data_IF_728853820212
#
_entry.id   IF_728853820212
#
_cell.length_a   1.000
_cell.length_b   1.000
_cell.length_c   1.000
_cell.angle_alpha   90.00
_cell.angle_beta   90.00
_cell.angle_gamma   90.00
#
_symmetry.space_group_name_H-M   'P 1'
#
loop_
_entity.id
_entity.type
_entity.pdbx_description
1 polymer ?
#
# COMPACT_ATOMS: atom_id res chain seq x y z
N UNK A 1 29.24 0.44 -96.79
CA UNK A 1 28.55 -0.61 -96.29
C UNK A 1 28.47 -1.07 -94.72
N UNK A 2 27.81 -0.60 -93.70
CA UNK A 2 28.37 -0.67 -92.36
C UNK A 2 26.94 -0.48 -91.62
N UNK A 3 26.22 -1.68 -91.26
CA UNK A 3 24.84 -1.97 -90.63
C UNK A 3 25.05 -1.45 -89.04
N UNK A 4 24.90 -0.41 -88.31
CA UNK A 4 24.31 0.11 -87.06
C UNK A 4 23.24 -0.61 -86.56
N UNK A 5 23.84 -1.84 -85.39
CA UNK A 5 22.79 -2.06 -84.83
C UNK A 5 22.27 -1.17 -83.26
N UNK A 6 21.00 -0.98 -83.44
CA UNK A 6 20.40 -0.13 -82.44
C UNK A 6 20.28 -1.28 -80.75
N UNK A 7 20.69 -1.16 -79.87
CA UNK A 7 20.52 -1.75 -78.86
C UNK A 7 19.04 -0.75 -78.34
N UNK A 8 17.98 -1.80 -77.87
CA UNK A 8 17.27 -1.24 -76.74
C UNK A 8 17.32 -1.82 -75.77
N UNK A 9 17.52 -0.40 -74.68
CA UNK A 9 18.00 -0.61 -73.16
C UNK A 9 16.06 -0.28 -72.16
N UNK A 10 16.07 -1.77 -72.24
CA UNK A 10 14.26 -1.85 -71.15
C UNK A 10 14.71 -1.69 -70.14
N UNK A 11 14.27 -0.41 -69.46
CA UNK A 11 14.47 -0.15 -67.90
C UNK A 11 13.68 -0.49 -67.72
N UNK A 12 13.43 -1.71 -66.50
CA UNK A 12 12.35 -2.17 -65.19
C UNK A 12 12.05 -0.68 -64.59
N UNK A 13 10.81 -0.30 -64.40
CA UNK A 13 10.52 0.04 -63.14
C UNK A 13 10.14 -0.56 -61.90
N UNK A 14 11.27 -0.37 -61.29
CA UNK A 14 10.53 -1.84 -59.85
C UNK A 14 9.58 -0.54 -58.97
N UNK A 15 8.65 -0.77 -58.74
CA UNK A 15 7.29 -0.05 -58.55
C UNK A 15 7.05 -0.53 -56.68
N UNK A 16 8.20 -0.02 -55.52
CA UNK A 16 7.58 -0.60 -54.33
C UNK A 16 6.47 0.20 -53.66
N UNK A 17 6.02 -0.64 -53.67
CA UNK A 17 4.70 -0.27 -53.06
C UNK A 17 5.17 -0.95 -51.48
N UNK A 18 5.60 0.50 -50.88
CA UNK A 18 5.25 0.78 -49.81
C UNK A 18 3.96 0.50 -48.73
N UNK A 19 3.50 -1.11 -48.09
CA UNK A 19 2.79 -1.49 -47.58
C UNK A 19 3.04 -0.38 -46.14
N UNK A 20 2.08 0.49 -46.00
CA UNK A 20 2.50 1.14 -44.93
C UNK A 20 1.02 0.71 -44.30
N UNK A 21 1.00 -0.30 -42.91
CA UNK A 21 0.32 -0.53 -42.35
C UNK A 21 -0.09 0.72 -41.76
N UNK A 22 -1.46 1.10 -41.49
CA UNK A 22 -1.68 2.45 -40.77
C UNK A 22 -1.14 2.47 -39.65
N UNK A 23 -0.78 3.59 -39.02
CA UNK A 23 -0.23 3.45 -37.92
C UNK A 23 -1.01 2.99 -36.81
N UNK A 24 0.51 1.99 -35.86
CA UNK A 24 -0.42 1.39 -34.88
C UNK A 24 -1.05 2.93 -33.96
N UNK A 25 -2.47 2.53 -33.72
CA UNK A 25 -2.73 3.63 -33.00
C UNK A 25 -2.29 3.39 -31.43
N UNK A 26 -1.34 4.29 -31.14
CA UNK A 26 -1.14 4.42 -29.68
C UNK A 26 -2.42 4.04 -28.65
N UNK A 27 -2.59 2.83 -27.78
CA UNK A 27 -3.26 2.25 -27.20
C UNK A 27 -3.22 3.37 -26.30
N UNK A 28 -4.87 4.24 -26.22
CA UNK A 28 -4.58 5.00 -25.49
C UNK A 28 -4.96 4.72 -23.79
N UNK A 29 -4.44 5.50 -23.16
CA UNK A 29 -4.09 4.57 -21.47
C UNK A 29 -4.96 4.58 -20.62
N UNK A 30 -5.42 3.88 -20.10
CA UNK A 30 -6.69 3.74 -18.87
C UNK A 30 -6.44 4.72 -18.00
N UNK A 31 -7.06 5.88 -17.99
CA UNK A 31 -7.31 6.71 -16.83
C UNK A 31 -7.20 6.32 -15.24
N UNK A 32 -6.68 6.54 -14.64
CA UNK A 32 -6.83 5.90 -12.61
C UNK A 32 -6.61 7.06 -12.17
N UNK A 33 -7.61 7.26 -10.92
CA UNK A 33 -7.76 8.18 -10.47
C UNK A 33 -7.11 7.89 -8.83
N UNK A 34 -6.32 8.19 -8.51
CA UNK A 34 -5.12 8.01 -7.63
C UNK A 34 -5.07 8.41 -6.07
N UNK A 35 -5.98 8.21 -4.96
CA UNK A 35 -5.37 9.50 -3.82
C UNK A 35 -3.98 8.60 -3.31
N UNK A 36 -3.16 9.94 -2.79
CA UNK A 36 -2.08 9.50 -2.21
C UNK A 36 -2.00 10.65 -1.09
N UNK A 37 -1.40 10.01 0.11
CA UNK A 37 -1.31 11.09 1.47
C UNK A 37 0.22 11.69 1.01
N UNK A 38 0.09 12.91 2.10
CA UNK A 38 1.07 13.50 2.44
C UNK A 38 2.34 12.95 2.89
N UNK A 39 1.94 12.22 3.78
CA UNK A 39 2.90 11.70 5.09
C UNK A 39 4.11 11.14 4.15
N UNK A 40 4.92 10.59 4.98
CA UNK A 40 6.32 9.46 4.76
C UNK A 40 6.04 8.13 5.03
N UNK A 41 4.84 7.45 4.38
CA UNK A 41 4.65 6.33 4.35
C UNK A 41 4.45 5.16 3.54
N UNK A 42 4.24 4.23 3.15
CA UNK A 42 3.81 3.40 2.32
C UNK A 42 2.83 3.56 1.30
N UNK A 43 1.74 4.51 1.16
CA UNK A 43 1.27 4.93 -0.06
C UNK A 43 1.84 5.70 -0.92
N UNK A 44 2.12 6.90 -0.89
CA UNK A 44 3.24 7.89 -1.56
C UNK A 44 4.30 6.98 -1.93
N UNK A 45 4.86 6.62 -1.39
CA UNK A 45 6.06 5.57 -1.57
C UNK A 45 5.91 4.88 -3.37
N UNK A 46 4.80 4.53 -2.68
CA UNK A 46 5.00 3.09 -3.84
C UNK A 46 3.73 4.16 -4.94
N UNK A 47 3.45 5.27 -5.17
CA UNK A 47 2.90 6.25 -6.35
C UNK A 47 4.14 6.74 -7.18
N UNK A 48 4.89 6.81 -5.90
CA UNK A 48 6.38 7.63 -6.54
C UNK A 48 7.03 7.30 -7.21
N UNK A 49 7.56 5.82 -7.04
CA UNK A 49 8.05 4.99 -7.62
C UNK A 49 7.70 4.42 -8.83
N UNK A 50 6.27 4.51 -8.66
CA UNK A 50 5.65 4.36 -10.03
C UNK A 50 5.48 5.19 -11.35
N UNK A 51 5.62 6.27 -10.53
CA UNK A 51 5.48 7.57 -11.62
C UNK A 51 7.13 8.16 -12.04
N UNK A 52 7.91 7.92 -11.06
CA UNK A 52 9.10 8.08 -11.88
C UNK A 52 10.08 7.27 -12.22
N UNK A 53 10.04 5.88 -12.41
CA UNK A 53 9.91 4.91 -13.05
C UNK A 53 9.02 4.77 -14.12
N UNK A 54 8.21 5.25 -14.77
CA UNK A 54 6.74 5.51 -15.29
C UNK A 54 6.69 4.12 -15.67
N UNK A 55 6.00 3.66 -14.62
CA UNK A 55 5.55 2.01 -14.34
C UNK A 55 4.01 1.86 -14.86
N UNK A 56 3.53 2.96 -14.34
CA UNK A 56 1.74 3.25 -15.16
C UNK A 56 1.82 3.06 -16.29
N UNK A 57 3.24 3.77 -16.96
CA UNK A 57 2.69 4.20 -18.33
C UNK A 57 3.07 2.63 -19.25
N UNK A 58 4.05 1.96 -18.64
CA UNK A 58 4.82 0.93 -19.19
C UNK A 58 3.19 -0.22 -19.53
N UNK A 59 2.16 0.14 -18.18
CA UNK A 59 1.04 -1.09 -17.93
C UNK A 59 -0.18 -0.29 -18.56
N UNK A 60 0.34 0.73 -19.79
CA UNK A 60 -0.95 1.23 -20.50
C UNK A 60 -1.97 1.96 -19.24
N UNK A 61 -1.56 2.91 -18.11
CA UNK A 61 -2.38 3.06 -16.71
C UNK A 61 -1.46 4.98 -17.29
N UNK A 62 -2.86 5.76 -16.65
CA UNK A 62 -2.22 6.97 -16.65
C UNK A 62 -2.89 7.18 -15.14
N UNK A 63 -2.22 7.21 -14.57
CA UNK A 63 -2.45 7.88 -13.10
C UNK A 63 -2.49 8.96 -13.07
N UNK A 64 -3.67 9.43 -12.76
CA UNK A 64 -4.04 11.06 -11.94
C UNK A 64 -4.30 11.01 -10.51
N UNK A 65 -3.21 11.50 -9.86
CA UNK A 65 -2.53 11.48 -8.62
C UNK A 65 -2.96 12.40 -7.98
N UNK A 66 -3.71 12.82 -6.32
CA UNK A 66 -4.23 13.86 -5.69
C UNK A 66 -3.86 13.60 -4.13
N UNK A 67 -2.99 14.19 -3.49
CA UNK A 67 -2.45 14.70 -2.32
C UNK A 67 -3.68 14.33 -1.55
N UNK A 68 -3.53 13.78 -0.10
CA UNK A 68 -4.83 14.28 0.94
C UNK A 68 -3.47 14.45 2.00
N UNK A 69 -3.75 15.05 2.98
CA UNK A 69 -3.25 15.69 4.08
C UNK A 69 -3.49 14.71 5.39
N UNK A 70 -4.85 14.22 5.12
CA UNK A 70 -4.98 13.34 6.74
C UNK A 70 -5.76 11.89 6.02
N UNK A 71 -5.49 10.40 6.79
CA UNK A 71 -6.40 9.29 6.83
C UNK A 71 -7.60 9.26 6.35
N UNK A 72 -8.35 10.58 6.85
CA UNK A 72 -9.54 10.68 6.86
C UNK A 72 -10.00 11.33 5.49
N UNK A 73 -9.52 12.24 5.22
CA UNK A 73 -9.86 12.38 3.77
C UNK A 73 -9.05 11.87 2.78
N UNK A 74 -8.18 10.93 3.26
CA UNK A 74 -7.51 9.75 2.43
C UNK A 74 -8.68 8.95 1.49
N UNK A 75 -9.24 8.36 2.72
CA UNK A 75 -10.53 7.36 2.68
C UNK A 75 -11.81 7.71 1.80
N UNK A 76 -12.15 8.92 2.37
CA UNK A 76 -13.19 9.69 1.98
C UNK A 76 -13.38 9.97 0.32
N UNK A 77 -11.67 10.38 -0.16
CA UNK A 77 -12.05 10.45 -1.97
C UNK A 77 -12.42 9.22 -2.45
N UNK A 78 -11.93 7.99 -1.93
CA UNK A 78 -12.37 6.77 -2.75
C UNK A 78 -14.00 6.55 -1.98
N UNK A 79 -14.50 6.40 -0.87
CA UNK A 79 -15.66 6.59 -0.75
C UNK A 79 -16.70 7.16 -1.61
N UNK A 80 -16.47 8.97 -1.39
CA UNK A 80 -17.16 9.53 -2.39
C UNK A 80 -17.27 9.50 -3.83
N UNK A 81 -16.05 8.43 -4.39
CA UNK A 81 -15.77 8.20 -6.11
C UNK A 81 -14.88 9.48 -6.35
N UNK A 82 -14.81 10.57 -5.75
CA UNK A 82 -13.73 11.18 -6.05
C UNK A 82 -12.41 10.99 -6.73
N UNK A 83 -11.89 9.47 -5.71
CA UNK A 83 -10.40 8.51 -6.35
C UNK A 83 -10.94 7.41 -6.72
N UNK A 84 -10.48 6.70 -8.01
CA UNK A 84 -10.74 5.18 -8.34
C UNK A 84 -9.98 4.13 -7.43
N UNK A 85 -8.94 4.10 -6.48
CA UNK A 85 -8.07 3.54 -5.30
C UNK A 85 -7.02 4.70 -4.79
N UNK A 86 -6.88 3.99 -3.78
CA UNK A 86 -5.81 4.11 -2.70
C UNK A 86 -4.36 3.75 -2.96
N UNK A 87 -4.13 2.91 -3.84
CA UNK A 87 -3.26 2.28 -3.78
C UNK A 87 -3.18 0.92 -3.27
N UNK A 88 -3.01 1.61 -1.84
CA UNK A 88 -2.89 0.84 -0.46
C UNK A 88 -3.93 1.38 0.62
N UNK A 89 -4.54 -0.06 1.20
CA UNK A 89 -5.28 0.66 2.56
C UNK A 89 -5.42 -0.60 3.13
N UNK A 90 -6.54 -0.12 4.36
CA UNK A 90 -6.52 -1.10 5.61
C UNK A 90 -7.91 -1.95 4.97
N UNK A 91 -7.52 -3.64 5.06
CA UNK A 91 -8.98 -4.47 4.80
C UNK A 91 -10.30 -3.99 5.76
N UNK A 92 -10.08 -3.52 7.17
CA UNK A 92 -11.22 -4.11 7.66
C UNK A 92 -11.99 -2.74 7.71
N UNK A 93 -10.95 -1.55 7.06
CA UNK A 93 -11.54 -0.27 6.59
C UNK A 93 -12.16 -0.50 5.67
N UNK A 94 -12.20 -1.27 4.54
CA UNK A 94 -12.96 -1.29 3.39
C UNK A 94 -14.00 -2.18 3.73
N UNK A 95 -13.74 -2.98 4.30
CA UNK A 95 -14.77 -3.80 5.33
C UNK A 95 -16.29 -2.85 5.51
N UNK A 96 -15.76 -1.91 6.43
CA UNK A 96 -16.68 -0.79 6.95
C UNK A 96 -17.61 0.10 5.71
N UNK A 97 -16.67 0.27 4.99
CA UNK A 97 -17.21 1.15 3.71
C UNK A 97 -17.74 0.10 2.52
N UNK A 98 -17.56 -1.19 2.76
CA UNK A 98 -18.64 -1.93 1.45
C UNK A 98 -20.19 -2.03 2.97
N UNK A 99 -19.59 -2.50 3.82
CA UNK A 99 -20.90 -2.54 4.56
C UNK A 99 -21.95 -1.13 4.76
N UNK A 100 -21.31 -0.31 4.26
CA UNK A 100 -22.03 1.27 4.27
C UNK A 100 -22.37 1.21 3.20
N UNK A 101 -22.41 0.43 2.22
CA UNK A 101 -22.76 0.49 0.35
C UNK A 101 -21.60 1.64 -0.25
N UNK A 102 -20.56 1.54 -0.24
CA UNK A 102 -19.21 2.21 -0.65
C UNK A 102 -19.28 0.80 -1.99
N UNK A 103 -19.10 0.94 -3.32
CA UNK A 103 -18.89 0.23 -4.21
C UNK A 103 -17.46 0.00 -4.48
N UNK A 104 -16.63 -0.83 -3.58
CA UNK A 104 -15.41 -1.18 -3.22
C UNK A 104 -14.67 -2.27 -3.31
N UNK A 105 -14.13 -3.14 -4.12
CA UNK A 105 -13.65 -4.03 -4.01
C UNK A 105 -12.33 -4.36 -3.25
N UNK A 106 -11.76 -5.52 -2.99
CA UNK A 106 -9.66 -5.94 -2.81
C UNK A 106 -9.55 -6.44 -3.52
N UNK A 107 -8.70 -6.32 -4.58
CA UNK A 107 -8.08 -6.72 -5.96
C UNK A 107 -6.72 -7.54 -5.76
N UNK A 108 -5.82 -7.32 -4.33
CA UNK A 108 -4.50 -7.68 -4.08
C UNK A 108 -4.22 -7.48 -2.98
N UNK A 109 -3.73 -7.83 -2.03
CA UNK A 109 -2.71 -7.90 -0.97
C UNK A 109 -1.61 -7.07 -1.40
N UNK A 110 -0.56 -6.30 -0.19
CA UNK A 110 0.90 -5.76 -0.93
C UNK A 110 1.31 -5.64 0.52
N UNK A 111 0.36 -5.27 1.61
CA UNK A 111 1.69 -5.03 2.79
C UNK A 111 1.34 -5.84 3.83
N UNK A 112 2.55 -7.38 4.21
CA UNK A 112 2.07 -7.67 5.41
C UNK A 112 2.23 -6.65 6.64
N UNK A 113 1.68 -7.53 8.15
CA UNK A 113 1.75 -6.31 9.02
C UNK A 113 3.01 -6.39 10.12
N UNK A 114 3.90 -7.08 9.34
CA UNK A 114 5.56 -6.21 9.25
C UNK A 114 5.76 -5.37 9.64
N UNK A 115 5.66 -4.32 9.11
CA UNK A 115 5.30 -2.95 9.25
C UNK A 115 5.04 -2.05 10.22
N UNK A 116 3.83 -2.90 11.28
CA UNK A 116 2.83 -1.97 12.56
C UNK A 116 3.95 -2.40 13.46
N UNK A 117 4.18 -1.69 14.00
CA UNK A 117 5.22 -1.31 15.74
C UNK A 117 4.82 -0.45 16.47
N UNK A 118 5.19 -0.60 17.69
CA UNK A 118 5.16 0.18 18.76
C UNK A 118 6.37 0.54 19.53
N UNK A 119 6.89 1.57 19.96
CA UNK A 119 8.01 1.95 19.98
C UNK A 119 7.84 2.58 21.75
N UNK A 120 8.63 2.45 22.34
CA UNK A 120 8.69 2.85 23.80
C UNK A 120 10.56 3.17 24.00
N UNK A 121 10.90 4.10 25.26
CA UNK A 121 11.88 4.68 25.52
C UNK A 121 12.38 4.26 26.90
N UNK A 122 10.91 3.59 27.77
CA UNK A 122 10.59 3.22 28.87
C UNK A 122 11.54 1.68 29.15
N UNK A 123 12.26 1.13 29.69
CA UNK A 123 13.04 -0.25 30.39
C UNK A 123 11.69 -0.70 30.93
N UNK A 124 10.68 0.07 31.61
CA UNK A 124 9.83 -1.03 32.28
C UNK A 124 8.72 -1.34 31.49
N UNK A 125 8.49 -1.00 30.20
CA UNK A 125 6.99 -1.35 28.77
C UNK A 125 8.36 -2.62 28.16
N UNK A 126 8.01 -3.78 27.88
CA UNK A 126 8.59 -4.77 27.37
C UNK A 126 7.84 -5.34 26.30
N UNK A 127 6.37 -5.20 26.52
CA UNK A 127 5.72 -6.27 25.75
C UNK A 127 4.11 -4.61 25.54
N UNK A 128 3.16 -5.51 24.93
CA UNK A 128 1.99 -4.65 24.85
C UNK A 128 1.54 -4.64 25.93
N UNK A 129 1.14 -5.79 26.76
CA UNK A 129 0.42 -5.95 27.88
C UNK A 129 0.99 -5.14 29.37
N UNK A 130 1.94 -4.48 29.00
CA UNK A 130 2.88 -3.38 29.82
C UNK A 130 2.45 -2.32 29.49
N UNK A 131 1.73 -2.13 28.64
CA UNK A 131 1.17 -0.95 28.67
C UNK A 131 -0.08 -0.61 29.34
N UNK A 132 -1.20 -1.46 30.15
CA UNK A 132 -1.86 -1.43 31.28
C UNK A 132 -1.55 -0.33 32.16
N UNK A 133 -2.74 0.83 32.42
CA UNK A 133 -2.49 2.06 33.08
C UNK A 133 -1.46 2.93 32.56
N UNK A 134 -1.34 3.00 30.64
CA UNK A 134 -0.03 3.82 30.46
C UNK A 134 -0.68 4.87 29.49
N UNK A 135 0.24 5.02 28.86
CA UNK A 135 -0.09 6.60 27.44
C UNK A 135 0.68 5.49 26.20
N UNK A 136 -0.40 5.57 25.27
CA UNK A 136 -0.38 5.17 23.78
C UNK A 136 -0.75 6.44 22.81
N UNK A 137 0.02 6.82 22.02
CA UNK A 137 -0.09 7.81 21.12
C UNK A 137 -0.42 6.99 19.67
N UNK A 138 -1.75 6.74 19.09
CA UNK A 138 -2.05 6.19 17.98
C UNK A 138 -3.47 7.48 16.97
N UNK A 139 -2.85 6.98 15.73
CA UNK A 139 -4.16 7.46 15.15
C UNK A 139 -5.89 6.30 14.96
N UNK A 140 -6.56 6.14 15.91
CA UNK A 140 -7.63 5.76 16.33
C UNK A 140 -8.33 5.07 15.06
N UNK A 141 -8.14 6.22 13.69
CA UNK A 141 -9.11 5.99 12.21
C UNK A 141 -7.93 4.71 11.83
N UNK A 142 -6.72 4.56 12.02
CA UNK A 142 -6.13 3.24 11.12
C UNK A 142 -6.35 1.97 11.01
N UNK A 143 -6.30 1.32 10.15
CA UNK A 143 -5.91 -0.29 10.41
C UNK A 143 -4.92 -0.45 11.18
N UNK A 144 -4.21 0.22 11.23
CA UNK A 144 -2.93 -0.45 12.35
C UNK A 144 -3.10 -0.43 13.96
N UNK A 145 -4.30 0.79 14.58
CA UNK A 145 -4.95 0.76 15.47
C UNK A 145 -6.30 -0.37 16.18
N UNK A 146 -6.52 -0.50 14.61
CA UNK A 146 -7.44 -1.58 15.04
C UNK A 146 -7.22 -3.47 14.78
N UNK A 147 -5.44 -3.31 14.46
CA UNK A 147 -5.10 -4.99 14.58
C UNK A 147 -4.43 -4.98 15.95
N UNK A 148 -3.69 -3.96 16.36
CA UNK A 148 -3.31 -4.22 17.89
C UNK A 148 -4.66 -4.35 18.63
N UNK A 149 -5.82 -3.65 18.61
CA UNK A 149 -6.99 -3.68 19.04
C UNK A 149 -7.33 -5.53 20.00
N UNK A 150 -7.39 -5.89 18.43
CA UNK A 150 -7.94 -6.93 18.01
C UNK A 150 -7.21 -7.81 18.85
N UNK A 151 -5.60 -7.70 18.89
CA UNK A 151 -4.38 -8.60 19.34
C UNK A 151 -4.37 -8.07 21.17
N UNK A 152 -4.54 -7.32 21.31
CA UNK A 152 -4.83 -6.75 22.71
C UNK A 152 -5.82 -7.36 23.49
N UNK A 153 -7.15 -7.51 23.05
CA UNK A 153 -8.56 -8.12 23.25
C UNK A 153 -7.89 -9.33 23.50
N UNK A 154 -7.18 -9.88 22.43
CA UNK A 154 -7.13 -11.96 22.62
C UNK A 154 -5.85 -11.39 23.84
N UNK A 155 -5.06 -10.75 24.49
CA UNK A 155 -4.47 -11.01 25.61
C UNK A 155 -4.98 -10.10 26.57
N UNK A 156 -5.97 -9.85 26.61
CA UNK A 156 -6.74 -9.32 27.84
C UNK A 156 -6.52 -7.86 28.04
N UNK A 157 -6.23 -7.19 26.95
CA UNK A 157 -5.67 -6.07 26.91
C UNK A 157 -6.80 -4.89 26.28
N UNK A 158 -7.58 -3.92 26.66
CA UNK A 158 -8.47 -3.45 25.54
C UNK A 158 -7.64 -1.85 25.78
N UNK A 159 -7.55 -1.31 24.63
CA UNK A 159 -7.00 -0.28 24.09
C UNK A 159 -8.41 1.26 24.41
N UNK A 160 -7.97 1.90 24.79
CA UNK A 160 -9.08 2.94 25.34
C UNK A 160 -9.37 2.74 26.92
N UNK A 161 -9.28 2.05 27.37
CA UNK A 161 -9.90 1.62 29.18
C UNK A 161 -8.40 0.93 29.63
N UNK A 162 -7.79 -0.13 29.78
CA UNK A 162 -6.83 -0.22 29.81
C UNK A 162 -5.27 0.60 30.12
N UNK A 163 -5.64 1.33 28.71
CA UNK A 163 -4.68 2.31 27.85
C UNK A 163 -5.18 3.51 27.72
N UNK A 164 -4.11 4.56 28.03
CA UNK A 164 -4.97 6.09 27.73
C UNK A 164 -4.32 5.92 26.15
N UNK A 165 -5.36 6.47 25.56
CA UNK A 165 -5.14 6.89 23.51
C UNK A 165 -5.22 7.71 23.42
N UNK A 166 -3.98 8.44 23.26
CA UNK A 166 -3.84 9.78 22.57
C UNK A 166 -3.82 9.33 21.18
N UNK A 167 -4.97 10.62 20.74
CA UNK A 167 -5.20 10.38 19.43
C UNK A 167 -4.11 11.57 18.38
N UNK A 168 -3.34 10.78 17.75
CA UNK A 168 -2.10 11.20 16.92
C UNK A 168 -2.04 11.01 15.91
N UNK A 169 -1.66 11.52 14.44
CA UNK A 169 -0.85 10.76 13.45
C UNK A 169 -0.15 9.87 13.51
N UNK A 170 0.55 8.93 12.75
CA UNK A 170 1.87 8.45 13.21
C UNK A 170 3.32 9.42 13.49
N UNK A 171 3.67 10.82 12.43
CA UNK A 171 4.12 11.82 12.68
C UNK A 171 4.41 12.16 13.69
N UNK A 172 3.19 12.70 14.57
CA UNK A 172 2.78 13.50 15.58
C UNK A 172 3.00 12.48 16.92
N UNK A 173 2.86 11.15 17.01
CA UNK A 173 3.23 10.20 17.71
C UNK A 173 4.48 9.75 17.98
N UNK A 174 5.41 9.82 16.92
CA UNK A 174 6.57 9.60 17.15
C UNK A 174 7.11 11.35 17.80
N UNK A 175 6.63 12.79 17.97
CA UNK A 175 6.91 13.66 18.51
C UNK A 175 6.39 13.16 19.59
N UNK A 176 5.44 12.95 19.94
CA UNK A 176 4.83 12.89 21.44
C UNK A 176 5.58 11.51 22.10
N UNK A 177 6.39 10.84 21.46
CA UNK A 177 6.98 10.05 22.41
C UNK A 177 8.44 10.34 22.27
N UNK A 178 8.81 11.12 21.36
CA UNK A 178 10.61 11.77 21.85
C UNK A 178 10.58 13.22 22.66
N UNK A 179 9.00 13.74 22.86
CA UNK A 179 8.81 14.98 23.91
C UNK A 179 8.56 14.23 25.13
N UNK A 180 8.72 12.91 25.53
CA UNK A 180 8.20 12.36 26.74
C UNK A 180 6.68 12.81 27.30
N UNK A 181 5.47 12.94 26.03
CA UNK A 181 4.18 12.86 26.77
C UNK A 181 3.19 12.11 26.97
N UNK A 182 4.06 10.49 26.01
CA UNK A 182 3.83 9.51 26.14
C UNK A 182 4.41 8.26 25.97
N UNK A 183 3.93 7.21 26.71
CA UNK A 183 4.63 5.94 27.42
C UNK A 183 5.30 5.45 26.23
N UNK A 184 4.21 5.56 25.38
CA UNK A 184 5.01 4.95 23.48
C UNK A 184 3.91 5.10 22.82
N UNK A 185 4.35 5.27 21.32
CA UNK A 185 4.28 5.67 20.31
C UNK A 185 3.83 4.47 19.26
N UNK A 186 2.56 4.11 18.96
CA UNK A 186 2.31 3.45 17.59
C UNK A 186 2.70 3.86 16.44
N UNK A 187 3.56 3.27 15.38
CA UNK A 187 4.06 3.72 14.50
C UNK A 187 4.36 2.73 13.27
N UNK A 188 4.49 2.91 12.04
CA UNK A 188 4.71 2.14 10.75
C UNK A 188 5.67 2.23 10.36
N UNK A 189 6.18 1.70 9.17
CA UNK A 189 7.74 1.89 8.58
C UNK A 189 7.34 3.04 7.45
N UNK A 190 8.63 3.91 7.13
CA UNK A 190 9.43 3.82 7.50
C UNK A 190 10.39 4.14 8.74
N UNK A 191 9.01 5.17 9.62
CA UNK A 191 9.18 6.29 10.32
C UNK A 191 9.88 5.22 11.63
N UNK A 192 9.47 3.98 11.78
CA UNK A 192 9.88 3.29 12.95
C UNK A 192 11.10 3.39 12.81
N UNK A 193 12.04 2.68 11.69
CA UNK A 193 13.00 3.21 11.00
C UNK A 193 14.35 3.80 11.50
N UNK A 194 13.22 5.20 11.34
CA UNK A 194 14.08 6.66 11.43
C UNK A 194 14.18 6.57 13.22
N UNK A 195 13.32 6.32 13.73
CA UNK A 195 12.85 6.52 15.35
C UNK A 195 14.11 5.78 15.96
N UNK A 196 14.34 4.16 15.81
CA UNK A 196 15.44 3.45 16.34
C UNK A 196 16.64 3.91 15.74
N UNK A 197 17.00 4.53 14.62
CA UNK A 197 18.67 4.99 14.56
C UNK A 197 18.52 6.26 14.99
N UNK A 198 17.71 7.41 15.61
CA UNK A 198 17.36 8.37 15.96
C UNK A 198 17.78 8.71 17.57
N UNK A 199 17.37 7.33 18.06
CA UNK A 199 17.48 7.14 19.20
C UNK A 199 17.53 5.83 20.08
N UNK A 200 18.70 5.21 20.49
CA UNK A 200 19.49 3.88 21.03
C UNK A 200 18.61 3.61 22.14
N UNK A 201 17.65 4.88 22.98
CA UNK A 201 16.82 4.10 23.97
C UNK A 201 15.28 3.20 23.59
N UNK A 202 15.22 3.83 22.31
CA UNK A 202 13.91 3.19 21.49
C UNK A 202 14.02 1.87 21.46
N UNK A 203 13.09 1.20 21.80
CA UNK A 203 12.77 -0.65 21.51
C UNK A 203 11.61 -0.79 21.05
N UNK A 204 11.32 -1.76 20.59
CA UNK A 204 9.84 -2.27 19.58
C UNK A 204 9.76 -3.13 20.80
N UNK A 205 8.25 -3.14 21.15
CA UNK A 205 7.36 -4.00 22.52
C UNK A 205 6.02 -4.56 21.44
N UNK A 206 6.19 -3.81 20.23
CA UNK A 206 5.37 -4.88 19.52
C UNK A 206 5.46 -4.95 17.99
N UNK A 207 5.37 -5.87 16.97
CA UNK A 207 5.22 -6.09 15.98
C UNK A 207 4.11 -6.86 15.81
N UNK A 208 3.33 -6.21 14.38
CA UNK A 208 1.97 -6.81 14.40
C UNK A 208 2.60 -7.89 13.20
N UNK A 209 3.34 -8.19 12.50
CA UNK A 209 3.45 -9.60 11.84
C UNK A 209 3.77 -10.67 12.55
N UNK A 210 4.21 -10.32 14.05
CA UNK A 210 4.84 -11.66 14.94
C UNK A 210 3.45 -11.66 15.96
N UNK A 211 3.14 -10.75 15.85
CA UNK A 211 1.42 -11.21 16.76
C UNK A 211 0.45 -11.24 16.11
N UNK A 212 -0.13 -11.41 15.19
CA UNK A 212 -0.60 -11.84 13.78
C UNK A 212 -0.32 -13.34 13.72
N UNK A 213 0.65 -13.84 13.70
CA UNK A 213 1.16 -15.14 13.52
C UNK A 213 0.78 -15.74 14.78
N UNK A 214 1.33 -15.18 15.88
CA UNK A 214 1.15 -15.73 16.74
C UNK A 214 -0.34 -16.17 17.39
N UNK A 215 -1.22 -15.31 16.76
CA UNK A 215 -2.75 -15.56 16.87
C UNK A 215 -3.95 -16.43 16.12
N UNK A 216 -2.93 -16.36 14.83
CA UNK A 216 -3.76 -17.01 13.88
C UNK A 216 -2.88 -18.30 13.32
N UNK A 217 -1.45 -18.56 13.49
CA UNK A 217 -0.53 -19.36 12.99
C UNK A 217 0.03 -18.59 11.75
N UNK A 218 -0.79 -17.79 10.93
CA UNK A 218 -0.41 -17.59 9.58
C UNK A 218 0.00 -16.11 9.33
N UNK A 219 0.34 -15.26 8.14
CA UNK A 219 0.55 -14.11 7.44
C UNK A 219 -0.35 -13.50 7.43
N UNK A 220 -0.29 -12.44 8.61
CA UNK A 220 -1.63 -11.27 8.01
C UNK A 220 -1.41 -10.28 7.48
N UNK A 221 -2.25 -9.45 6.65
CA UNK A 221 -2.10 -7.94 6.03
C UNK A 221 -2.42 -7.13 6.57
N UNK A 222 -1.58 -6.03 6.73
CA UNK A 222 -1.87 -4.93 6.90
C UNK A 222 -2.49 -3.43 5.89
N UNK A 223 -1.84 -4.06 4.25
CA UNK A 223 -2.42 -3.76 3.54
C UNK A 223 -2.85 -4.16 2.32
N UNK A 224 -3.80 -3.48 1.84
CA UNK A 224 -4.52 -4.26 0.52
C UNK A 224 -5.04 -3.28 -0.38
N UNK A 225 -4.94 -3.39 -1.88
CA UNK A 225 -5.31 -3.12 -3.04
C UNK A 225 -7.14 -2.82 -3.16
N UNK A 226 -7.33 -1.90 -2.96
CA UNK A 226 -8.84 -1.39 -3.43
C UNK A 226 -9.13 -1.28 -5.01
N UNK A 227 -10.14 -1.15 -5.30
CA UNK A 227 -10.24 -0.78 -6.85
C UNK A 227 -12.19 -0.23 -6.32
N UNK A 228 -12.64 0.55 -6.86
CA UNK A 228 -13.92 1.00 -6.75
C UNK A 228 -14.53 0.32 -8.30
N UNK A 229 -16.21 -0.38 -8.10
CA UNK A 229 -16.55 -1.49 -8.98
C UNK A 229 -16.75 0.36 -10.52
N UNK A 230 -17.26 0.66 -9.98
CA UNK A 230 -17.31 1.73 -11.33
C UNK A 230 -15.91 1.60 -12.17
N UNK A 231 -14.89 1.85 -11.67
CA UNK A 231 -13.51 1.66 -12.33
C UNK A 231 -13.56 -0.09 -12.65
N UNK A 232 -13.86 -0.72 -12.30
CA UNK A 232 -13.91 -1.79 -12.14
C UNK A 232 -14.23 -2.32 -14.16
N UNK A 233 -15.87 -1.92 -13.46
CA UNK A 233 -16.72 -2.17 -14.95
C UNK A 233 -16.56 -1.39 -15.80
N UNK A 234 -15.93 0.12 -15.73
CA UNK A 234 -15.72 0.69 -16.86
C UNK A 234 -14.56 0.30 -17.89
N UNK A 235 -13.33 -0.18 -16.77
CA UNK A 235 -11.85 -0.65 -17.13
C UNK A 235 -11.40 -2.34 -17.23
N UNK A 236 -12.59 -2.77 -17.03
CA UNK A 236 -12.06 -4.52 -16.72
C UNK A 236 -10.76 -5.12 -16.91
N UNK A 237 -10.22 -4.84 -17.79
CA UNK A 237 -8.51 -5.35 -18.31
C UNK A 237 -7.73 -4.75 -17.22
N UNK A 238 -7.83 -3.30 -17.04
CA UNK A 238 -7.01 -2.38 -16.34
C UNK A 238 -6.49 -2.79 -15.29
N UNK A 239 -7.67 -4.13 -14.62
CA UNK A 239 -7.30 -4.91 -13.00
C UNK A 239 -5.90 -5.08 -12.76
N UNK A 240 -5.76 -5.94 -13.93
CA UNK A 240 -4.53 -7.16 -14.66
C UNK A 240 -3.46 -6.28 -14.33
N UNK A 241 -3.96 -5.23 -15.31
CA UNK A 241 -2.63 -4.00 -15.37
C UNK A 241 -1.92 -3.40 -14.16
N UNK A 242 -2.88 -2.98 -13.44
CA UNK A 242 -2.66 -2.45 -12.40
C UNK A 242 -1.86 -3.38 -11.11
N UNK A 243 -2.25 -4.67 -10.45
CA UNK A 243 -1.46 -5.74 -10.30
C UNK A 243 -0.41 -6.21 -10.78
N UNK A 244 -0.06 -6.14 -11.96
CA UNK A 244 0.96 -6.09 -12.59
C UNK A 244 2.06 -5.24 -12.17
N UNK A 245 1.70 -3.38 -13.00
CA UNK A 245 2.46 -2.35 -12.48
C UNK A 245 2.80 -2.47 -10.78
N UNK A 246 1.80 -2.75 -10.23
CA UNK A 246 2.31 -3.06 -8.43
C UNK A 246 3.44 -3.82 -8.21
N UNK A 247 3.22 -5.36 -8.72
CA UNK A 247 4.47 -6.30 -9.07
C UNK A 247 5.53 -6.05 -9.79
N UNK A 248 5.39 -4.94 -10.00
CA UNK A 248 6.76 -4.22 -11.20
C UNK A 248 7.42 -3.44 -10.19
N UNK A 249 6.77 -2.27 -9.38
CA UNK A 249 7.00 -1.72 -8.59
C UNK A 249 7.70 -3.18 -7.19
N UNK A 250 7.12 -4.06 -6.83
CA UNK A 250 8.05 -5.06 -5.83
C UNK A 250 9.33 -5.23 -6.27
N UNK A 251 9.31 -5.82 -7.64
CA UNK A 251 10.57 -6.44 -8.63
C UNK A 251 11.72 -4.86 -8.52
N UNK A 252 11.45 -3.50 -8.93
CA UNK A 252 12.06 -2.87 -8.63
C UNK A 252 13.11 -2.58 -7.56
N UNK A 253 11.83 -2.66 -6.51
CA UNK A 253 12.64 -2.27 -5.22
C UNK A 253 13.46 -3.25 -4.79
N UNK A 254 13.12 -4.91 -5.03
CA UNK A 254 13.80 -5.56 -4.74
C UNK A 254 15.60 -5.74 -5.48
N UNK A 255 14.73 -5.85 -6.69
CA UNK A 255 16.45 -5.46 -7.54
C UNK A 255 17.18 -4.01 -7.24
N UNK A 256 16.74 -3.13 -7.37
CA UNK A 256 17.43 -1.52 -7.52
C UNK A 256 17.34 -0.98 -6.12
N UNK A 257 17.75 -1.54 -4.59
CA UNK A 257 17.29 -1.00 -3.46
C UNK A 257 18.36 0.38 -3.11
N UNK A 258 19.28 1.01 -3.95
CA UNK A 258 19.66 1.84 -3.73
C UNK A 258 19.11 3.41 -5.04
N UNK A 259 18.91 2.67 -5.91
CA UNK A 259 18.17 3.66 -6.54
C UNK A 259 16.55 4.19 -5.83
N UNK A 260 15.90 2.76 -5.78
CA UNK A 260 14.67 2.75 -4.71
C UNK A 260 14.64 4.17 -3.63
N UNK A 261 15.50 3.84 -2.53
CA UNK A 261 16.04 5.03 -1.57
C UNK A 261 16.59 6.27 -2.06
N UNK A 262 16.89 6.57 -3.53
CA UNK A 262 17.37 7.66 -3.91
C UNK A 262 16.20 8.39 -4.32
N UNK A 263 15.45 7.58 -4.67
CA UNK A 263 14.05 7.98 -4.91
C UNK A 263 12.77 8.73 -4.25
N UNK A 264 13.45 7.62 -2.98
CA UNK A 264 12.32 7.65 -2.07
C UNK A 264 12.61 9.31 -0.88
N UNK A 265 14.23 9.10 -0.87
CA UNK A 265 14.78 10.32 -0.35
C UNK A 265 13.79 11.63 -0.57
N UNK A 266 14.28 11.77 -2.07
CA UNK A 266 13.86 12.89 -2.34
C UNK A 266 12.19 13.38 -2.57
N UNK A 267 11.66 12.22 -2.92
CA UNK A 267 9.67 12.29 -3.32
C UNK A 267 9.70 12.83 -1.89
N UNK A 268 9.66 11.63 -1.22
CA UNK A 268 8.71 11.62 0.04
C UNK A 268 9.69 12.61 1.58
N UNK A 269 10.87 13.09 1.01
CA UNK A 269 11.71 14.08 2.18
C UNK A 269 11.83 13.02 3.36
N UNK A 270 11.98 11.51 3.24
CA UNK A 270 13.29 10.73 4.40
C UNK A 270 14.42 11.28 3.92
N UNK A 271 15.57 11.13 5.47
CA UNK A 271 16.64 11.04 5.12
C UNK A 271 17.22 10.07 4.38
N UNK A 272 18.34 10.12 3.74
CA UNK A 272 18.54 8.63 2.68
C UNK A 272 19.42 7.76 3.47
N UNK A 273 19.05 6.55 3.10
CA UNK A 273 19.27 5.14 3.76
C UNK A 273 18.32 4.85 4.62
N UNK A 274 17.44 5.56 5.42
CA UNK A 274 16.16 5.22 5.78
C UNK A 274 15.58 4.56 5.36
N UNK A 275 15.04 4.61 4.08
CA UNK A 275 14.17 3.42 3.06
C UNK A 275 15.01 2.17 3.13
N UNK A 276 16.22 1.82 2.74
CA UNK A 276 16.95 1.24 2.59
C UNK A 276 16.98 0.21 3.86
N UNK A 277 17.06 1.02 4.97
CA UNK A 277 17.58 -0.07 6.30
C UNK A 277 15.88 -0.46 6.53
N UNK A 278 15.04 0.12 6.51
CA UNK A 278 13.72 -0.26 6.64
C UNK A 278 13.28 -1.97 5.88
N UNK A 279 14.04 -1.39 4.39
CA UNK A 279 14.01 -3.20 3.70
C UNK A 279 14.36 -3.62 4.23
N UNK A 280 15.69 -3.73 4.40
CA UNK A 280 16.83 -4.56 5.09
C UNK A 280 16.35 -5.28 6.69
N UNK A 281 15.57 -4.25 7.46
CA UNK A 281 15.32 -5.03 8.57
C UNK A 281 14.35 -5.94 8.57
N UNK A 282 13.49 -5.98 7.34
CA UNK A 282 12.25 -6.91 6.58
C UNK A 282 11.29 -6.29 7.30
N UNK A 283 11.01 -5.10 7.39
CA UNK A 283 9.51 -4.77 8.37
C UNK A 283 9.03 -3.92 7.16
N UNK A 284 9.44 -3.33 6.05
CA UNK A 284 9.26 -2.64 4.75
C UNK A 284 9.15 -3.85 3.94
N UNK A 285 7.74 -4.25 3.52
CA UNK A 285 7.79 -5.33 2.51
C UNK A 285 6.41 -4.81 1.37
N UNK A 286 6.97 -5.12 0.35
CA UNK A 286 6.07 -5.18 -0.62
C UNK A 286 5.68 -6.65 -0.83
N UNK A 287 4.52 -6.59 -1.19
CA UNK A 287 4.23 -8.25 -1.23
C UNK A 287 3.27 -8.50 -2.29
N UNK A 288 3.20 -8.62 -3.24
CA UNK A 288 1.80 -7.93 -4.30
C UNK A 288 1.12 -9.42 -4.88
N UNK A 289 -0.26 -9.89 -4.13
CA UNK A 289 -1.10 -10.97 -4.62
C UNK A 289 -1.81 -11.31 -5.31
N UNK A 290 -2.59 -11.82 -6.25
CA UNK A 290 -3.99 -11.56 -6.25
C UNK A 290 -4.99 -11.84 -4.87
N UNK A 291 -6.16 -10.98 -4.58
CA UNK A 291 -6.57 -11.26 -3.11
C UNK A 291 -7.86 -12.61 -3.45
N UNK A 292 -7.84 -13.00 -4.68
CA UNK A 292 -9.05 -14.26 -4.97
C UNK A 292 -8.04 -15.49 -4.81
N UNK A 293 -7.19 -15.30 -4.43
CA UNK A 293 -5.97 -16.75 -4.19
C UNK A 293 -6.45 -16.93 -2.36
N UNK A 294 -6.51 -18.17 -2.95
CA UNK A 294 -6.91 -19.10 -1.49
C UNK A 294 -6.64 -18.78 -0.09
N UNK A 295 -5.51 -18.70 -0.24
CA UNK A 295 -4.60 -17.97 1.01
C UNK A 295 -4.54 -16.82 1.33
N UNK A 296 -4.73 -15.68 0.27
CA UNK A 296 -4.92 -14.52 0.26
C UNK A 296 -6.10 -14.20 1.57
N UNK A 297 -7.69 -14.47 0.21
CA UNK A 297 -8.81 -14.59 0.61
C UNK A 297 -9.15 -15.11 2.09
N UNK A 298 -8.58 -16.20 2.32
CA UNK A 298 -8.74 -16.24 3.41
C UNK A 298 -7.88 -15.38 5.26
N UNK A 299 -6.84 -15.33 4.61
CA UNK A 299 -6.10 -14.33 5.81
C UNK A 299 -6.88 -12.82 5.43
N UNK A 300 -7.34 -12.63 4.65
CA UNK A 300 -8.79 -10.91 4.27
C UNK A 300 -9.60 -11.05 5.07
N UNK A 301 -10.19 -13.09 5.18
CA UNK A 301 -11.76 -12.71 6.18
C UNK A 301 -11.14 -13.04 7.37
N UNK A 302 -10.22 -13.67 7.89
CA UNK A 302 -9.91 -13.34 9.23
C UNK A 302 -10.03 -12.75 9.61
N UNK A 303 -9.23 -11.63 9.17
CA UNK A 303 -9.20 -10.54 9.69
C UNK A 303 -10.69 -9.86 9.67
N UNK A 304 -11.38 -9.76 9.02
CA UNK A 304 -12.86 -9.57 8.74
C UNK A 304 -14.02 -10.06 9.84
N UNK A 305 -13.49 -11.62 10.32
CA UNK A 305 -13.89 -11.83 11.41
C UNK A 305 -13.22 -11.90 12.73
N UNK A 306 -12.45 -11.51 13.05
CA UNK A 306 -11.69 -11.08 13.96
C UNK A 306 -12.42 -9.43 14.33
N UNK A 307 -12.20 -8.76 13.85
CA UNK A 307 -13.01 -7.28 13.60
C UNK A 307 -14.31 -7.43 14.17
N UNK A 308 -14.64 -7.90 14.01
CA UNK A 308 -16.46 -8.15 14.10
C UNK A 308 -16.67 -8.61 15.64
N UNK A 309 -15.80 -10.09 15.84
CA UNK A 309 -15.84 -10.64 17.12
C UNK A 309 -15.27 -9.31 18.06
N UNK A 310 -14.22 -8.92 17.75
CA UNK A 310 -13.63 -7.96 18.55
C UNK A 310 -14.40 -6.57 19.08
N UNK A 311 -15.67 -6.51 18.06
CA UNK A 311 -16.68 -5.40 18.27
C UNK A 311 -16.46 -3.83 17.46
N UNK A 312 -15.41 -4.50 16.55
CA UNK A 312 -15.02 -2.98 16.10
C UNK A 312 -15.61 -2.67 15.16
N UNK A 313 -16.31 -3.75 14.31
CA UNK A 313 -17.22 -3.82 13.33
C UNK A 313 -18.57 -4.41 13.23
N UNK A 314 -19.45 -4.27 13.03
CA UNK A 314 -20.96 -4.82 13.68
C UNK A 314 -21.10 -6.02 12.18
N UNK A 315 -20.86 -6.11 11.20
CA UNK A 315 -20.99 -6.98 10.50
C UNK A 315 -19.88 -7.75 9.51
N UNK A 316 -20.09 -8.54 8.68
CA UNK A 316 -19.39 -8.83 7.89
C UNK A 316 -19.62 -8.45 6.62
N UNK A 317 -18.68 -7.91 6.04
CA UNK A 317 -19.34 -7.55 3.95
C UNK A 317 -19.76 -8.76 4.05
N UNK A 318 -20.53 -8.50 2.19
CA UNK A 318 -20.62 -9.55 0.72
C UNK A 318 -19.39 -9.88 0.57
N UNK A 319 -19.44 -11.12 -0.13
CA UNK A 319 -18.50 -12.03 -0.90
C UNK A 319 -17.68 -11.31 -2.16
N UNK A 320 -18.50 -10.17 -2.43
CA UNK A 320 -18.16 -9.85 -3.36
C UNK A 320 -17.17 -8.16 -3.14
N UNK A 321 -16.57 -7.93 -1.88
CA UNK A 321 -15.82 -7.37 -1.59
C UNK A 321 -14.25 -7.61 -1.95
N UNK A 322 -13.95 -8.77 -1.87
CA UNK A 322 -12.58 -9.83 -2.54
C UNK A 322 -13.40 -9.92 -4.42
N UNK A 323 -12.52 -9.45 -4.92
CA UNK A 323 -12.36 -9.44 -6.32
C UNK A 323 -12.29 -10.93 -7.22
N UNK A 324 -13.22 -11.69 -7.98
CA UNK A 324 -13.09 -11.98 -8.71
C UNK A 324 -13.53 -12.10 -9.95
N UNK A 325 -11.84 -12.52 -11.27
CA UNK A 325 -12.44 -12.11 -12.16
C UNK A 325 -13.10 -12.50 -13.20
#
# INVERSE_FOLDING_TARGET
MTRTKLTAVTALVALALASGGPPARAQERVKIRVAALTLPVFNPIIVHLMKEKGIDARHQLDMDVRAYPSIAAFYAAVATGEADTTVVGGPTVFQKMRTEGVPIRIVATIVPQSDLVILTASPAIQSLVDLKGKTLAADMGSQQYQAVAIYGRAKGLTLGTDVTVVQASFALARTQLAAGRVDAAMVIEPIATMMLKENAQYRMIFNGGVAWRELTGEEGWDLVVPLREDFIKRAPAAVARWIAALQEVQAFVKQNVDEADAIVARTVKLPPGIFKEALASGRWVVDVRPAWGARERKSIWDMFERAVAAKYLEKLPDDAIIYAP
#
